data_IF_220425639480
#
_entry.id   IF_220425639480
#
_cell.length_a   1.000
_cell.length_b   1.000
_cell.length_c   1.000
_cell.angle_alpha   90.00
_cell.angle_beta   90.00
_cell.angle_gamma   90.00
#
_symmetry.space_group_name_H-M   'P 1'
#
loop_
_entity.id
_entity.type
_entity.pdbx_description
1 polymer ?
#
# COMPACT_ATOMS: atom_id res chain seq x y z
N UNK A 1 10.33 7.19 21.20
CA UNK A 1 11.70 7.72 20.76
C UNK A 1 12.14 7.98 19.61
N UNK A 2 12.02 7.69 18.50
CA UNK A 2 12.58 7.43 17.33
C UNK A 2 11.88 9.50 16.58
N UNK A 3 10.76 9.37 17.02
CA UNK A 3 10.30 10.72 16.84
C UNK A 3 10.75 12.39 17.63
N UNK A 4 10.84 11.96 18.96
CA UNK A 4 11.21 12.65 19.73
C UNK A 4 12.75 12.93 19.10
N UNK A 5 13.43 11.81 19.39
CA UNK A 5 14.94 12.71 18.84
C UNK A 5 14.84 13.27 17.33
N UNK A 6 13.96 12.62 16.33
CA UNK A 6 13.70 14.05 15.47
C UNK A 6 13.40 14.88 15.44
N UNK A 7 12.40 15.44 16.42
CA UNK A 7 12.10 16.89 17.27
C UNK A 7 13.12 17.13 17.40
N UNK A 8 13.90 16.79 18.57
CA UNK A 8 15.31 17.20 19.28
C UNK A 8 16.31 18.20 18.08
N UNK A 9 16.48 17.08 17.05
CA UNK A 9 17.81 17.28 16.02
C UNK A 9 17.22 18.07 14.74
N UNK A 10 15.83 18.61 14.48
CA UNK A 10 15.70 19.52 14.07
C UNK A 10 14.81 20.34 14.79
N UNK A 11 15.26 20.59 15.91
CA UNK A 11 15.13 21.75 16.66
C UNK A 11 13.65 22.66 16.67
N UNK A 12 12.81 21.60 16.41
CA UNK A 12 10.95 21.96 16.23
C UNK A 12 10.24 21.86 17.55
N UNK A 13 9.47 22.32 17.76
CA UNK A 13 8.40 22.00 18.65
C UNK A 13 7.47 20.88 18.55
N UNK A 14 7.04 21.26 17.49
CA UNK A 14 5.95 19.78 16.83
C UNK A 14 6.09 19.57 15.71
N UNK A 15 5.47 18.48 15.15
CA UNK A 15 5.58 17.36 13.70
C UNK A 15 4.22 17.21 13.84
N UNK A 16 3.26 17.98 12.46
CA UNK A 16 1.89 17.90 11.69
C UNK A 16 2.34 17.03 10.81
N UNK A 17 1.07 15.84 11.47
CA UNK A 17 1.26 14.50 10.17
C UNK A 17 -0.48 14.55 10.17
N UNK A 18 -0.88 14.60 8.77
CA UNK A 18 -2.30 14.56 8.42
C UNK A 18 -2.22 13.75 7.36
N UNK A 19 -1.15 12.52 6.93
CA UNK A 19 -1.63 11.44 5.89
C UNK A 19 -1.56 10.68 7.25
N UNK A 20 -3.40 10.10 7.59
CA UNK A 20 -3.91 9.20 7.85
C UNK A 20 -3.39 7.56 7.97
N UNK A 21 -2.84 7.06 6.82
CA UNK A 21 -1.76 5.92 6.75
C UNK A 21 -0.63 5.94 7.82
N UNK A 22 0.31 7.43 7.83
CA UNK A 22 1.11 7.44 8.69
C UNK A 22 0.46 7.34 10.52
N UNK A 23 -0.51 7.69 10.64
CA UNK A 23 -1.30 7.94 11.91
C UNK A 23 -1.58 7.09 11.90
N UNK A 24 -2.18 5.84 11.25
CA UNK A 24 -2.66 4.59 11.39
C UNK A 24 -1.36 3.83 12.19
N UNK A 25 -0.09 3.61 11.43
CA UNK A 25 1.25 2.83 11.75
C UNK A 25 1.45 3.20 12.87
N UNK A 26 1.60 5.00 13.25
CA UNK A 26 2.25 5.31 14.54
C UNK A 26 1.58 4.99 15.71
N UNK A 27 0.39 4.49 15.50
CA UNK A 27 -0.38 4.64 16.34
C UNK A 27 -0.84 3.04 17.03
N UNK A 28 -0.88 2.01 15.76
CA UNK A 28 -1.37 1.24 15.39
C UNK A 28 -2.67 0.70 15.44
N UNK A 29 -3.25 1.85 15.28
CA UNK A 29 -4.67 2.38 14.85
C UNK A 29 -5.26 1.62 13.46
N UNK A 30 -6.44 0.58 13.43
CA UNK A 30 -6.73 0.39 12.09
C UNK A 30 -8.17 0.43 12.03
N UNK A 31 -9.21 1.64 11.08
CA UNK A 31 -10.67 1.83 10.70
C UNK A 31 -10.78 0.92 9.26
N UNK A 32 -12.08 1.80 9.23
CA UNK A 32 -12.89 1.43 8.11
C UNK A 32 -13.59 2.63 6.81
N UNK A 33 -12.35 3.74 7.06
CA UNK A 33 -13.00 4.65 6.47
C UNK A 33 -12.46 5.24 5.13
N UNK A 34 -11.83 4.31 4.94
CA UNK A 34 -11.42 3.92 3.49
C UNK A 34 -11.34 2.75 2.93
N UNK A 35 -12.45 2.30 1.43
CA UNK A 35 -12.27 1.26 1.21
C UNK A 35 -10.54 0.79 0.76
N UNK A 36 -10.77 -0.56 0.89
CA UNK A 36 -9.21 -1.72 0.82
C UNK A 36 -7.94 -1.06 1.52
N UNK A 37 -8.22 -0.16 2.12
CA UNK A 37 -7.19 0.26 3.03
C UNK A 37 -7.95 0.76 4.58
N UNK A 38 -7.24 -0.22 5.73
CA UNK A 38 -7.77 -0.21 6.63
C UNK A 38 -7.39 0.86 7.95
N UNK A 39 -7.83 2.12 7.50
CA UNK A 39 -7.47 3.34 8.02
C UNK A 39 -8.48 3.95 8.67
N UNK A 40 -8.65 4.69 9.61
CA UNK A 40 -9.31 5.94 10.26
C UNK A 40 -8.88 7.22 9.97
N UNK A 41 -10.18 7.87 9.67
CA UNK A 41 -9.29 9.55 8.89
C UNK A 41 -8.85 10.56 10.28
N UNK A 42 -7.62 10.65 10.62
CA UNK A 42 -7.08 11.58 11.66
C UNK A 42 -6.21 12.20 11.07
N UNK A 43 -5.88 13.28 11.96
CA UNK A 43 -4.73 13.86 11.39
C UNK A 43 -3.62 13.62 13.52
N UNK A 44 -2.36 14.04 13.53
CA UNK A 44 -1.61 13.89 14.44
C UNK A 44 -0.65 15.57 14.84
N UNK A 45 -0.98 15.91 15.96
CA UNK A 45 0.37 16.83 16.22
C UNK A 45 0.94 16.28 17.24
N UNK A 46 2.19 16.14 17.17
CA UNK A 46 3.39 15.34 17.98
C UNK A 46 3.89 16.03 18.33
N UNK A 47 4.28 16.52 20.03
CA UNK A 47 5.28 16.65 20.83
C UNK A 47 6.46 16.45 21.19
N UNK A 48 7.24 16.17 21.94
CA UNK A 48 8.20 15.80 23.18
C UNK A 48 7.48 14.91 24.10
N UNK A 49 6.07 15.06 24.22
CA UNK A 49 5.39 14.46 24.96
C UNK A 49 4.57 13.84 24.77
N UNK A 50 3.57 14.28 24.11
CA UNK A 50 2.22 13.54 23.77
C UNK A 50 2.18 13.99 22.44
N UNK A 51 1.27 12.87 21.53
CA UNK A 51 0.32 12.53 20.32
C UNK A 51 -1.01 13.02 20.36
N UNK A 52 -1.55 14.27 20.11
CA UNK A 52 -2.49 14.73 20.11
C UNK A 52 -3.15 14.24 18.56
N UNK A 53 -4.53 13.27 19.09
CA UNK A 53 -5.19 12.60 17.85
C UNK A 53 -6.09 13.47 17.27
N UNK A 54 -6.40 14.11 16.12
CA UNK A 54 -8.00 14.96 15.74
C UNK A 54 -8.34 13.56 15.18
N UNK A 55 -9.43 13.78 15.44
CA UNK A 55 -10.49 12.79 14.77
C UNK A 55 -11.44 12.57 14.99
N UNK A 56 -12.85 12.26 14.23
CA UNK A 56 -14.32 11.83 14.50
C UNK A 56 -14.23 11.29 16.09
N UNK A 57 -14.73 11.65 17.07
CA UNK A 57 -15.03 10.91 18.32
C UNK A 57 -15.33 9.18 18.51
N UNK A 58 -16.68 9.01 17.63
CA UNK A 58 -17.37 8.70 17.72
C UNK A 58 -16.73 6.66 17.19
N UNK A 59 -15.72 7.13 16.29
CA UNK A 59 -14.89 5.89 15.57
C UNK A 59 -13.91 5.26 16.52
N UNK A 60 -13.66 5.60 18.15
CA UNK A 60 -12.74 4.72 18.59
C UNK A 60 -13.42 3.77 19.97
N UNK A 61 -13.20 3.25 20.08
CA UNK A 61 -13.18 2.25 20.97
C UNK A 61 -12.77 2.76 22.36
N UNK A 62 -13.57 2.85 23.82
CA UNK A 62 -12.80 2.89 25.23
C UNK A 62 -11.53 1.82 25.19
N UNK A 63 -11.50 0.78 24.70
CA UNK A 63 -10.35 0.25 24.84
C UNK A 63 -9.22 0.59 24.20
N UNK A 64 -9.48 1.33 23.41
CA UNK A 64 -8.04 1.57 22.36
C UNK A 64 -7.88 2.72 23.16
N UNK A 65 -8.64 4.13 23.48
CA UNK A 65 -8.34 4.95 24.41
C UNK A 65 -7.73 4.77 25.39
N UNK A 66 -8.11 3.73 26.05
CA UNK A 66 -7.37 2.79 27.19
C UNK A 66 -5.55 2.62 27.07
N UNK A 67 -5.66 1.67 26.05
CA UNK A 67 -4.18 1.27 25.84
C UNK A 67 -3.23 2.23 25.23
N UNK A 68 -3.68 3.25 24.78
CA UNK A 68 -2.86 4.61 24.46
C UNK A 68 -2.76 5.63 25.18
N UNK A 69 -3.77 5.98 25.80
CA UNK A 69 -3.75 7.21 26.69
C UNK A 69 -3.31 7.39 27.38
N UNK A 70 -1.70 7.01 27.92
CA UNK A 70 -0.92 7.80 28.89
C UNK A 70 -0.24 8.78 27.94
N UNK A 71 0.09 8.42 26.60
CA UNK A 71 0.80 9.25 25.68
C UNK A 71 0.39 9.65 24.57
N UNK A 72 -1.15 9.85 24.24
CA UNK A 72 -1.98 10.15 23.14
C UNK A 72 -3.45 10.70 23.58
N UNK A 73 -3.42 11.72 23.21
CA UNK A 73 -4.58 12.29 23.51
C UNK A 73 -5.65 12.70 22.57
N UNK A 74 -7.40 12.19 22.90
CA UNK A 74 -8.00 12.01 21.70
C UNK A 74 -8.46 13.22 21.68
N UNK A 75 -8.75 14.42 20.35
CA UNK A 75 -9.32 15.63 20.54
C UNK A 75 -10.27 15.52 19.07
N UNK A 76 -11.18 16.11 19.32
CA UNK A 76 -12.51 15.78 17.90
C UNK A 76 -11.80 16.66 16.62
N UNK A 77 -11.83 16.07 15.27
CA UNK A 77 -11.13 16.90 14.42
C UNK A 77 -11.83 18.28 14.49
N UNK A 78 -12.81 18.64 14.74
CA UNK A 78 -13.03 20.18 14.49
C UNK A 78 -12.39 20.98 15.54
N UNK A 79 -11.84 20.61 16.70
CA UNK A 79 -11.18 21.45 17.56
C UNK A 79 -9.35 22.10 17.40
N UNK A 80 -8.98 21.10 16.23
CA UNK A 80 -7.85 21.47 15.93
C UNK A 80 -7.11 23.11 15.99
N UNK A 81 -8.30 24.04 15.31
CA UNK A 81 -7.62 25.44 15.53
C UNK A 81 -7.85 26.32 16.65
N UNK A 82 -9.14 25.53 17.66
CA UNK A 82 -9.03 25.84 18.98
C UNK A 82 -7.74 25.62 19.95
N UNK A 83 -7.40 24.05 19.58
CA UNK A 83 -6.34 23.86 20.36
C UNK A 83 -5.29 24.57 19.70
N UNK A 84 -5.15 24.89 18.98
CA UNK A 84 -3.76 25.44 18.64
C UNK A 84 -3.58 27.13 19.02
N UNK A 85 -4.77 27.63 19.22
CA UNK A 85 -5.32 29.00 19.39
C UNK A 85 -4.92 28.73 21.32
N UNK A 86 -5.60 28.00 21.97
CA UNK A 86 -5.34 27.56 23.24
C UNK A 86 -4.22 26.97 24.17
N UNK A 87 -2.80 26.88 23.53
CA UNK A 87 -1.75 26.24 23.60
C UNK A 87 -0.93 27.22 22.51
N UNK A 88 -1.23 28.51 22.10
CA UNK A 88 -0.29 29.43 21.31
C UNK A 88 0.95 29.42 22.07
N UNK A 89 2.04 29.22 21.86
CA UNK A 89 2.95 29.55 22.03
C UNK A 89 3.70 30.25 20.74
N UNK A 90 3.17 31.67 20.69
CA UNK A 90 3.42 32.97 19.77
C UNK A 90 4.87 32.88 18.94
N UNK A 91 5.78 31.46 18.54
CA UNK A 91 6.77 31.70 18.08
C UNK A 91 7.04 29.98 17.81
N UNK A 92 6.43 29.02 17.87
CA UNK A 92 6.93 27.62 18.09
C UNK A 92 7.22 27.25 16.49
N UNK A 93 8.13 26.31 16.11
CA UNK A 93 8.17 25.86 15.03
C UNK A 93 7.85 24.32 15.20
N UNK A 94 6.84 24.33 13.70
CA UNK A 94 6.48 22.88 13.08
C UNK A 94 6.80 22.39 11.63
N UNK A 95 7.51 21.03 12.30
CA UNK A 95 7.45 20.50 10.13
C UNK A 95 6.38 19.86 10.32
N UNK A 96 5.88 19.89 8.78
CA UNK A 96 4.40 19.35 8.12
C UNK A 96 4.93 19.03 6.98
N UNK A 97 4.41 18.20 6.41
CA UNK A 97 4.41 17.62 4.27
C UNK A 97 3.58 18.30 3.78
N UNK A 98 4.40 18.91 2.75
CA UNK A 98 3.19 19.83 1.73
C UNK A 98 2.32 18.97 0.78
N UNK A 99 3.04 18.02 0.71
CA UNK A 99 2.30 16.61 0.13
C UNK A 99 0.84 16.42 0.46
N UNK A 100 0.75 16.18 1.86
CA UNK A 100 -0.22 15.55 2.44
C UNK A 100 -1.07 16.60 3.43
N UNK A 101 -0.49 17.73 4.07
CA UNK A 101 -1.06 18.89 4.31
C UNK A 101 -2.16 19.21 3.53
N UNK A 102 -3.77 19.41 4.32
CA UNK A 102 -4.58 19.84 3.20
C UNK A 102 -4.32 21.53 3.64
N UNK A 103 -4.85 22.31 2.61
CA UNK A 103 -4.60 23.88 2.10
C UNK A 103 -5.46 24.08 3.89
N UNK A 104 -6.60 23.80 4.41
CA UNK A 104 -7.38 24.41 5.22
C UNK A 104 -6.71 24.23 6.22
N UNK A 105 -6.17 23.01 6.80
CA UNK A 105 -5.19 22.92 8.16
C UNK A 105 -4.12 23.43 7.64
N UNK A 106 -3.12 23.75 6.76
CA UNK A 106 -1.90 24.53 6.41
C UNK A 106 -2.43 26.22 6.79
N UNK A 107 -3.54 26.38 6.65
CA UNK A 107 -4.18 28.00 6.89
C UNK A 107 -4.05 28.37 8.45
N UNK A 108 -4.62 27.54 8.94
CA UNK A 108 -4.75 27.71 10.13
C UNK A 108 -3.44 27.48 11.35
N UNK A 109 -2.37 26.57 11.00
CA UNK A 109 -1.24 26.94 11.39
C UNK A 109 -0.64 28.13 10.79
N UNK A 110 -0.25 28.48 9.48
CA UNK A 110 -0.28 29.13 9.13
C UNK A 110 -0.53 30.99 9.90
N UNK A 111 -1.47 30.73 10.06
CA UNK A 111 -2.30 32.12 11.00
C UNK A 111 -1.56 32.11 12.59
N UNK A 112 -1.13 30.89 13.12
CA UNK A 112 -0.85 31.02 14.26
C UNK A 112 0.65 30.72 14.41
N UNK A 113 1.76 30.55 13.52
CA UNK A 113 2.79 30.66 13.03
C UNK A 113 4.02 30.92 12.04
N UNK A 114 4.50 31.39 11.98
CA UNK A 114 5.28 31.58 10.79
C UNK A 114 6.40 30.76 10.58
N UNK A 115 6.97 29.93 12.06
CA UNK A 115 7.98 29.37 11.53
C UNK A 115 7.78 27.69 11.06
N UNK A 116 7.02 27.94 9.77
CA UNK A 116 6.92 26.58 9.19
C UNK A 116 8.21 25.73 8.74
N UNK A 117 8.51 24.75 8.75
CA UNK A 117 9.27 23.95 7.97
C UNK A 117 8.55 22.63 7.08
N UNK A 118 8.95 22.86 6.01
CA UNK A 118 8.20 22.01 5.02
C UNK A 118 9.30 20.61 5.33
N UNK A 119 9.04 19.74 5.23
CA UNK A 119 9.96 18.19 4.66
C UNK A 119 8.67 17.28 4.63
N UNK A 120 9.54 16.17 3.86
CA UNK A 120 8.42 14.80 4.06
C UNK A 120 8.10 14.44 5.01
N UNK A 121 7.51 13.67 5.44
CA UNK A 121 6.49 12.60 6.18
C UNK A 121 7.40 11.94 6.85
N UNK A 122 8.38 11.80 7.44
CA UNK A 122 9.07 10.82 8.46
C UNK A 122 8.66 9.13 8.97
N UNK A 123 7.56 9.59 8.89
CA UNK A 123 6.68 8.14 9.10
C UNK A 123 6.80 7.21 7.99
N UNK A 124 6.65 7.97 6.90
CA UNK A 124 6.84 7.58 5.45
C UNK A 124 8.16 6.45 5.35
N UNK A 125 9.34 6.88 6.11
CA UNK A 125 10.09 6.12 6.13
C UNK A 125 10.46 4.84 7.14
N UNK A 126 10.08 5.32 8.14
CA UNK A 126 9.69 4.29 9.34
C UNK A 126 9.72 3.29 9.26
N UNK A 127 7.92 3.56 8.69
CA UNK A 127 7.17 2.53 8.10
C UNK A 127 7.22 1.41 6.99
N UNK A 128 8.32 2.12 5.74
CA UNK A 128 8.95 1.08 5.02
C UNK A 128 9.57 0.04 5.21
N UNK A 129 10.28 0.46 6.49
CA UNK A 129 11.35 -0.64 7.32
C UNK A 129 10.54 -1.53 7.82
N UNK A 130 10.24 -2.36 8.02
CA UNK A 130 9.49 -3.80 8.34
C UNK A 130 10.34 -4.35 9.16
N UNK A 131 9.99 -4.18 10.64
CA UNK A 131 10.28 -5.29 11.94
C UNK A 131 10.15 -6.26 11.28
N UNK A 132 11.00 -7.13 12.67
CA UNK A 132 11.10 -8.80 12.45
C UNK A 132 9.86 -10.05 12.52
N UNK A 133 8.81 -8.58 13.18
CA UNK A 133 7.57 -9.46 13.68
C UNK A 133 6.42 -8.47 12.83
N UNK A 134 6.89 -7.80 12.02
CA UNK A 134 6.20 -7.67 10.76
C UNK A 134 6.29 -7.88 9.41
N UNK A 135 7.44 -8.88 9.54
CA UNK A 135 7.96 -9.97 7.91
C UNK A 135 7.49 -10.85 8.34
N UNK A 136 7.47 -11.32 9.85
CA UNK A 136 6.89 -12.69 9.74
C UNK A 136 5.16 -12.75 9.20
N UNK A 137 4.84 -11.92 10.40
CA UNK A 137 3.25 -11.63 10.11
C UNK A 137 2.77 -11.50 8.52
N UNK A 138 3.56 -10.41 7.63
CA UNK A 138 3.61 -10.83 6.06
C UNK A 138 3.30 -11.75 5.24
N UNK A 139 4.64 -12.76 5.80
CA UNK A 139 4.78 -14.37 5.21
C UNK A 139 3.57 -14.98 5.87
N UNK A 140 2.91 -14.71 7.16
CA UNK A 140 1.66 -15.06 7.82
C UNK A 140 0.56 -15.06 6.58
N UNK A 141 0.85 -14.27 5.92
CA UNK A 141 -0.27 -13.27 5.56
C UNK A 141 -0.47 -13.95 3.98
N UNK A 142 0.98 -14.01 3.17
CA UNK A 142 1.14 -14.70 1.94
C UNK A 142 0.75 -15.98 1.67
N UNK A 143 0.91 -16.70 3.17
CA UNK A 143 0.56 -18.37 3.51
C UNK A 143 -1.35 -18.24 3.40
N UNK A 144 -1.87 -17.48 4.15
CA UNK A 144 -3.21 -17.76 4.08
C UNK A 144 -4.09 -17.10 2.41
N UNK A 145 -3.13 -16.30 1.86
CA UNK A 145 -3.55 -15.82 0.51
C UNK A 145 -3.10 -16.89 -1.03
N UNK A 146 -1.73 -17.53 -0.54
CA UNK A 146 -1.60 -17.99 -1.62
C UNK A 146 -2.63 -19.64 -1.56
N UNK A 147 -2.79 -19.68 -0.16
CA UNK A 147 -4.39 -20.84 0.13
C UNK A 147 -5.19 -20.53 -0.66
N UNK A 148 -5.86 -19.51 -0.77
CA UNK A 148 -7.11 -19.29 -1.43
C UNK A 148 -6.83 -19.51 -3.28
N UNK A 149 -5.35 -18.65 -3.67
CA UNK A 149 -4.91 -18.77 -4.44
C UNK A 149 -5.19 -20.00 -5.74
N UNK A 150 -4.27 -21.35 -4.72
CA UNK A 150 -3.86 -22.37 -5.08
C UNK A 150 -5.42 -22.83 -5.64
N UNK A 151 -6.36 -23.08 -4.47
CA UNK A 151 -7.79 -23.49 -4.61
C UNK A 151 -8.13 -22.46 -5.68
N UNK A 152 -8.31 -21.54 -6.09
CA UNK A 152 -8.98 -20.80 -7.31
C UNK A 152 -8.08 -21.35 -8.45
N UNK A 153 -6.95 -21.47 -8.57
CA UNK A 153 -6.54 -22.21 -9.95
C UNK A 153 -6.69 -23.46 -9.85
N UNK A 154 -6.95 -24.37 -9.41
CA UNK A 154 -7.44 -25.47 -9.23
C UNK A 154 -8.91 -25.59 -10.33
N UNK A 155 -9.93 -24.55 -9.13
CA UNK A 155 -10.92 -24.29 -9.66
C UNK A 155 -11.16 -23.99 -11.25
N UNK A 156 -10.23 -22.78 -11.09
CA UNK A 156 -10.44 -22.22 -12.71
C UNK A 156 -9.90 -23.53 -13.79
N UNK A 157 -9.19 -24.62 -13.46
CA UNK A 157 -8.39 -25.63 -14.42
C UNK A 157 -10.22 -26.82 -14.24
N UNK A 158 -10.52 -26.95 -13.73
CA UNK A 158 -11.35 -27.77 -13.86
C UNK A 158 -12.73 -27.69 -14.04
N UNK A 159 -13.26 -26.26 -14.02
CA UNK A 159 -14.36 -25.19 -13.95
C UNK A 159 -14.90 -25.64 -15.64
N UNK A 160 -16.02 -26.34 -15.98
CA UNK A 160 -16.40 -26.70 -16.96
C UNK A 160 -17.84 -25.41 -17.24
N UNK A 161 -18.10 -25.42 -18.65
CA UNK A 161 -18.95 -24.43 -19.28
C UNK A 161 -18.65 -23.19 -19.10
N UNK A 162 -19.03 -22.03 -19.17
CA UNK A 162 -19.12 -20.35 -19.44
C UNK A 162 -18.64 -20.15 -17.69
N UNK A 163 -17.62 -19.08 -18.19
CA UNK A 163 -17.04 -18.43 -17.00
C UNK A 163 -17.13 -16.79 -17.31
N UNK A 164 -17.12 -15.67 -16.57
CA UNK A 164 -17.02 -14.65 -17.06
C UNK A 164 -15.69 -13.72 -15.80
N UNK A 165 -15.22 -12.71 -16.36
CA UNK A 165 -14.80 -12.25 -15.51
C UNK A 165 -14.96 -11.75 -13.93
N UNK A 166 -16.48 -11.44 -13.95
CA UNK A 166 -17.44 -10.84 -12.59
C UNK A 166 -17.04 -12.68 -12.25
N UNK A 167 -17.21 -13.43 -12.21
CA UNK A 167 -17.13 -14.93 -11.89
C UNK A 167 -16.13 -15.27 -11.05
N UNK A 168 -14.85 -14.78 -11.60
CA UNK A 168 -13.17 -15.01 -11.39
C UNK A 168 -13.43 -14.15 -10.08
N UNK A 169 -13.68 -12.81 -9.98
CA UNK A 169 -13.81 -11.63 -8.79
C UNK A 169 -14.18 -12.36 -8.02
N UNK A 170 -15.58 -12.95 -7.99
CA UNK A 170 -16.37 -13.53 -7.21
C UNK A 170 -15.94 -14.97 -6.76
N UNK A 171 -15.36 -15.55 -7.69
CA UNK A 171 -14.50 -16.78 -7.02
C UNK A 171 -13.53 -16.54 -5.39
N UNK A 172 -11.95 -15.27 -6.45
CA UNK A 172 -11.64 -15.55 -5.51
C UNK A 172 -11.91 -15.26 -4.00
N UNK A 173 -12.66 -13.73 -4.43
CA UNK A 173 -13.08 -13.10 -3.00
C UNK A 173 -13.56 -14.21 -1.99
N UNK A 174 -14.41 -15.18 -2.71
CA UNK A 174 -15.20 -16.10 -1.19
C UNK A 174 -13.99 -16.96 -0.99
N UNK A 175 -13.15 -17.15 -1.40
CA UNK A 175 -11.61 -18.35 -0.77
C UNK A 175 -11.12 -17.60 0.18
N UNK A 176 -11.19 -16.23 0.07
CA UNK A 176 -9.84 -15.14 0.99
C UNK A 176 -11.13 -15.11 1.94
N UNK A 177 -12.43 -15.03 1.80
CA UNK A 177 -12.97 -14.60 3.17
C UNK A 177 -13.47 -16.02 4.03
N UNK A 178 -13.08 -17.09 3.65
CA UNK A 178 -12.70 -18.37 4.52
C UNK A 178 -11.80 -17.96 4.92
N UNK A 179 -10.95 -17.02 5.35
CA UNK A 179 -9.99 -16.80 6.44
C UNK A 179 -10.40 -15.81 7.68
N UNK A 180 -10.03 -16.76 8.90
CA UNK A 180 -10.56 -15.52 10.18
C UNK A 180 -10.07 -14.54 9.96
N UNK A 181 -8.78 -14.39 9.44
CA UNK A 181 -7.92 -12.97 9.47
C UNK A 181 -8.38 -11.98 8.51
N UNK A 182 -8.82 -12.71 7.26
CA UNK A 182 -9.21 -11.88 6.28
C UNK A 182 -10.46 -10.30 6.97
N UNK A 183 -10.19 -9.40 6.12
CA UNK A 183 -10.45 -8.14 6.92
C UNK A 183 -11.41 -7.58 5.34
N UNK A 184 -10.45 -7.31 4.42
CA UNK A 184 -11.33 -6.61 2.70
C UNK A 184 -10.16 -7.41 1.76
N UNK A 185 -10.43 -6.71 0.43
CA UNK A 185 -9.69 -6.73 -0.46
C UNK A 185 -8.60 -5.20 0.10
N UNK A 186 -7.51 -5.89 -0.32
CA UNK A 186 -6.29 -4.93 -0.59
C UNK A 186 -6.25 -4.04 -1.83
N UNK A 187 -7.33 -4.05 -3.02
CA UNK A 187 -6.99 -2.87 -3.78
C UNK A 187 -8.76 -3.80 -4.50
N UNK A 188 -9.50 -2.85 -5.70
CA UNK A 188 -10.45 -3.93 -6.41
C UNK A 188 -9.64 -4.78 -7.54
N UNK A 189 -10.01 -6.13 -7.74
CA UNK A 189 -9.68 -7.36 -8.24
C UNK A 189 -9.84 -6.86 -9.80
N UNK A 190 -8.03 -7.16 -10.33
CA UNK A 190 -8.30 -6.94 -11.88
C UNK A 190 -8.63 -8.47 -12.55
N UNK A 191 -9.39 -8.58 -13.03
CA UNK A 191 -9.28 -10.09 -13.63
C UNK A 191 -9.80 -9.68 -15.07
N UNK A 192 -9.08 -9.18 -16.33
CA UNK A 192 -8.91 -9.26 -17.13
C UNK A 192 -8.83 -10.21 -18.38
N UNK A 193 -9.67 -10.89 -19.26
CA UNK A 193 -9.19 -11.59 -19.73
C UNK A 193 -8.91 -11.02 -21.65
N UNK A 194 -8.84 -11.90 -22.43
CA UNK A 194 -8.00 -11.21 -23.47
C UNK A 194 -8.08 -10.06 -24.02
N UNK A 195 -8.41 -9.14 -24.81
CA UNK A 195 -8.29 -7.72 -24.74
C UNK A 195 -8.42 -6.84 -23.56
N UNK A 196 -9.61 -7.25 -22.50
CA UNK A 196 -9.27 -6.71 -21.36
C UNK A 196 -8.25 -6.40 -20.34
N UNK A 197 -7.25 -7.73 -20.71
CA UNK A 197 -5.92 -7.83 -19.80
C UNK A 197 -5.04 -7.04 -20.35
N UNK A 198 -5.10 -6.26 -21.29
CA UNK A 198 -4.11 -5.00 -21.84
C UNK A 198 -4.34 -3.52 -21.13
N UNK A 199 -5.07 -3.59 -20.52
CA UNK A 199 -5.51 -2.63 -20.32
C UNK A 199 -5.45 -2.12 -18.24
N UNK A 200 -4.28 -1.52 -18.49
CA UNK A 200 -3.54 -1.32 -16.78
C UNK A 200 -5.09 -0.71 -15.84
N UNK A 201 -5.03 -1.45 -14.87
CA UNK A 201 -6.03 -1.59 -13.61
C UNK A 201 -7.13 -1.67 -14.36
N UNK A 202 -7.68 -2.77 -14.88
CA UNK A 202 -9.19 -3.33 -15.73
C UNK A 202 -9.71 -3.56 -14.39
N UNK A 203 -10.97 -3.29 -14.15
CA UNK A 203 -12.02 -3.63 -13.35
C UNK A 203 -13.04 -3.97 -13.97
N UNK A 204 -13.64 -5.78 -13.95
CA UNK A 204 -14.86 -5.46 -14.50
C UNK A 204 -16.20 -5.09 -14.03
N UNK A 205 -16.65 -5.11 -14.97
CA UNK A 205 -18.24 -4.25 -14.26
C UNK A 205 -19.13 -5.13 -14.84
N UNK A 206 -20.48 -4.78 -14.93
CA UNK A 206 -21.67 -5.51 -15.38
C UNK A 206 -21.69 -4.85 -17.15
N UNK A 207 -21.50 -3.79 -17.58
CA UNK A 207 -20.85 -3.16 -18.65
C UNK A 207 -19.89 -3.49 -19.54
N UNK A 208 -18.75 -3.92 -18.59
CA UNK A 208 -17.64 -4.52 -19.55
C UNK A 208 -17.39 -5.89 -19.42
N UNK A 209 -17.87 -7.02 -18.29
CA UNK A 209 -18.19 -7.66 -17.99
C UNK A 209 -17.78 -8.98 -19.38
N UNK A 210 -16.77 -9.45 -19.38
CA UNK A 210 -16.76 -10.70 -21.09
C UNK A 210 -16.80 -12.09 -19.95
N UNK A 211 -17.11 -13.00 -21.57
CA UNK A 211 -17.00 -14.06 -21.16
C UNK A 211 -15.57 -14.91 -21.83
N UNK A 212 -15.06 -15.48 -20.73
CA UNK A 212 -13.67 -16.02 -21.34
C UNK A 212 -13.92 -17.04 -22.49
N UNK A 213 -13.12 -17.07 -23.50
CA UNK A 213 -13.20 -17.50 -24.67
C UNK A 213 -11.74 -18.99 -24.73
N UNK A 214 -11.90 -19.71 -25.27
CA UNK A 214 -10.77 -21.05 -25.17
C UNK A 214 -9.30 -19.90 -25.68
N UNK A 215 -8.47 -20.32 -25.62
CA UNK A 215 -7.36 -19.96 -25.84
C UNK A 215 -7.03 -17.94 -25.12
N UNK A 216 -8.06 -17.45 -24.74
CA UNK A 216 -8.14 -16.64 -23.70
C UNK A 216 -6.46 -16.45 -22.85
N UNK A 217 -5.72 -15.51 -22.74
CA UNK A 217 -5.07 -15.04 -21.42
C UNK A 217 -6.11 -14.45 -20.63
N UNK A 218 -5.95 -14.62 -19.01
CA UNK A 218 -6.64 -14.05 -18.08
C UNK A 218 -5.03 -13.62 -17.35
N UNK A 219 -5.57 -12.23 -17.25
CA UNK A 219 -4.44 -11.50 -15.62
C UNK A 219 -5.57 -10.91 -14.92
N UNK A 220 -4.92 -11.99 -13.41
CA UNK A 220 -5.79 -12.08 -12.34
C UNK A 220 -4.34 -11.41 -11.62
N UNK A 221 -5.31 -9.80 -11.44
CA UNK A 221 -4.27 -9.14 -10.65
C UNK A 221 -4.92 -9.11 -9.24
N UNK A 222 -4.89 -9.56 -7.59
CA UNK A 222 -5.84 -9.25 -6.67
C UNK A 222 -5.06 -9.38 -5.00
N UNK A 223 -5.20 -8.81 -4.53
CA UNK A 223 -4.97 -8.93 -2.52
C UNK A 223 -6.05 -8.66 -1.75
N UNK A 224 -5.52 -8.62 -0.80
CA UNK A 224 -6.11 -8.92 0.50
C UNK A 224 -5.61 -7.99 1.34
N UNK A 225 -6.57 -7.28 2.23
CA UNK A 225 -5.89 -7.25 3.65
C UNK A 225 -6.48 -8.32 5.00
N UNK A 226 -5.27 -8.56 5.11
CA UNK A 226 -5.53 -9.88 6.68
C UNK A 226 -5.10 -9.18 7.94
N UNK A 227 -5.45 -9.47 9.38
CA UNK A 227 -4.76 -8.82 10.59
C UNK A 227 -3.49 -9.10 10.34
N UNK A 228 -2.65 -10.42 9.91
CA UNK A 228 -1.21 -10.45 9.99
C UNK A 228 -0.95 -9.52 7.84
N UNK A 229 -1.30 -8.51 7.59
CA UNK A 229 -0.66 -8.26 6.34
C UNK A 229 -1.34 -7.65 5.30
N UNK A 230 -0.81 -6.98 4.49
CA UNK A 230 -1.61 -6.46 2.69
C UNK A 230 -0.67 -7.77 2.17
N UNK A 231 -1.47 -8.28 1.20
CA UNK A 231 -1.13 -9.33 0.23
C UNK A 231 -1.61 -8.48 -1.14
N UNK A 232 -0.44 -8.49 -2.38
CA UNK A 232 -0.47 -8.39 -3.32
C UNK A 232 -0.33 -9.43 -4.57
N UNK A 233 -1.03 -10.17 -5.42
CA UNK A 233 -0.67 -11.27 -6.01
C UNK A 233 -1.37 -11.12 -7.54
N UNK A 234 0.02 -11.27 -8.25
CA UNK A 234 -0.57 -11.09 -10.01
C UNK A 234 -0.51 -12.81 -10.70
N UNK A 235 -1.39 -13.38 -11.46
CA UNK A 235 -1.13 -14.73 -12.52
C UNK A 235 -1.58 -14.43 -13.83
N UNK A 236 -0.79 -14.13 -14.86
CA UNK A 236 -1.34 -14.99 -15.93
C UNK A 236 -1.48 -16.16 -15.98
N UNK A 237 -3.20 -16.80 -16.80
CA UNK A 237 -3.14 -18.14 -16.92
C UNK A 237 -3.89 -18.29 -18.47
N UNK A 238 -3.83 -19.68 -18.69
CA UNK A 238 -4.41 -19.27 -19.93
C UNK A 238 -5.53 -20.15 -19.92
N UNK A 239 -6.36 -20.79 -20.82
CA UNK A 239 -8.11 -21.18 -20.64
C UNK A 239 -7.69 -21.75 -21.90
N UNK A 240 -7.08 -23.23 -21.97
CA UNK A 240 -6.87 -23.91 -23.29
C UNK A 240 -5.07 -23.82 -23.54
N UNK A 241 -5.06 -23.91 -25.09
CA UNK A 241 -3.85 -23.80 -25.84
C UNK A 241 -2.87 -22.27 -25.87
N UNK A 242 -1.66 -21.97 -25.17
CA UNK A 242 -1.15 -20.83 -25.86
C UNK A 242 -0.87 -20.95 -27.34
N UNK A 243 -0.56 -19.55 -27.36
CA UNK A 243 -0.19 -19.14 -29.10
C UNK A 243 1.31 -19.06 -28.84
N UNK A 244 2.09 -18.38 -29.73
CA UNK A 244 3.83 -19.06 -29.75
C UNK A 244 3.94 -17.37 -29.03
N UNK A 245 3.18 -16.37 -30.10
CA UNK A 245 3.71 -14.95 -29.09
C UNK A 245 3.23 -14.89 -27.82
N UNK A 246 2.50 -15.40 -27.58
CA UNK A 246 1.66 -15.59 -25.83
C UNK A 246 3.07 -16.04 -24.96
N UNK A 247 3.31 -17.49 -25.34
CA UNK A 247 4.24 -17.81 -24.73
C UNK A 247 5.86 -17.16 -25.01
N UNK A 248 6.32 -16.61 -25.59
CA UNK A 248 7.46 -15.71 -26.31
C UNK A 248 7.07 -14.47 -25.16
N UNK A 249 6.24 -13.74 -24.86
CA UNK A 249 5.66 -12.97 -23.86
C UNK A 249 5.88 -13.37 -22.52
N UNK A 250 5.24 -13.83 -22.39
CA UNK A 250 4.97 -14.61 -20.86
C UNK A 250 6.60 -15.18 -20.41
N UNK A 251 7.34 -15.60 -21.29
CA UNK A 251 8.56 -15.79 -21.13
C UNK A 251 9.74 -14.99 -21.01
N UNK A 252 9.63 -13.50 -21.75
CA UNK A 252 10.43 -12.54 -21.64
C UNK A 252 10.20 -11.58 -20.02
N UNK A 253 8.54 -11.66 -19.89
CA UNK A 253 8.32 -10.60 -18.34
C UNK A 253 8.36 -11.78 -17.13
N UNK A 254 8.67 -13.23 -17.99
CA UNK A 254 9.00 -13.75 -16.47
C UNK A 254 10.92 -13.69 -15.91
N UNK A 255 11.02 -13.73 -17.13
CA UNK A 255 13.12 -13.72 -17.25
C UNK A 255 12.92 -12.47 -16.45
N UNK A 256 12.75 -11.39 -16.79
CA UNK A 256 12.33 -10.37 -16.38
C UNK A 256 12.01 -9.85 -14.51
N UNK A 257 11.24 -11.10 -14.42
CA UNK A 257 10.78 -11.28 -13.17
C UNK A 257 12.07 -11.83 -12.37
N UNK A 258 12.23 -12.92 -12.81
CA UNK A 258 13.27 -14.11 -11.99
C UNK A 258 14.69 -12.88 -11.95
N UNK A 259 14.91 -11.90 -12.93
CA UNK A 259 16.25 -11.30 -13.02
C UNK A 259 16.40 -10.45 -11.18
N UNK A 260 14.74 -9.70 -11.15
CA UNK A 260 14.90 -9.20 -9.94
C UNK A 260 14.81 -9.70 -8.64
N UNK A 261 14.00 -10.81 -8.66
CA UNK A 261 14.03 -12.02 -7.87
C UNK A 261 15.50 -12.50 -7.40
N UNK A 262 16.42 -12.58 -8.43
CA UNK A 262 17.82 -13.33 -7.96
C UNK A 262 19.05 -12.50 -7.49
N UNK A 263 18.23 -10.87 -7.89
CA UNK A 263 19.26 -9.64 -7.88
C UNK A 263 20.41 -9.40 -6.73
N UNK A 264 21.54 -9.63 -6.70
CA UNK A 264 22.42 -9.17 -5.55
C UNK A 264 22.74 -7.98 -6.20
N UNK A 265 22.73 -6.81 -5.21
CA UNK A 265 23.49 -5.48 -5.34
C UNK A 265 23.69 -4.86 -4.29
N UNK A 266 24.87 -4.02 -4.16
CA UNK A 266 25.33 -2.98 -2.83
C UNK A 266 24.16 -2.32 -2.45
N UNK A 267 24.46 -1.79 -1.00
CA UNK A 267 23.59 -1.64 -0.20
C UNK A 267 23.38 0.08 -0.55
N UNK A 268 22.59 0.56 -0.55
CA UNK A 268 21.79 2.43 -1.27
C UNK A 268 21.71 2.33 -2.50
N UNK A 269 21.35 1.28 -3.34
CA UNK A 269 21.07 1.11 -4.64
C UNK A 269 19.67 1.69 -4.59
N UNK A 270 18.98 2.42 -5.85
CA UNK A 270 17.41 2.27 -5.79
C UNK A 270 16.71 1.80 -6.89
N UNK A 271 15.29 2.16 -6.87
CA UNK A 271 14.64 1.48 -7.65
C UNK A 271 14.53 1.30 -8.78
N UNK A 272 14.81 2.59 -9.99
CA UNK A 272 15.48 2.69 -11.32
C UNK A 272 16.37 1.97 -11.65
N UNK A 273 17.36 1.15 -10.96
CA UNK A 273 18.41 0.37 -11.36
C UNK A 273 17.66 -1.50 -11.65
N UNK A 274 16.96 -1.65 -10.32
CA UNK A 274 16.17 -2.40 -10.79
C UNK A 274 15.25 -3.03 -11.76
N UNK A 275 14.45 -1.74 -12.05
CA UNK A 275 13.40 -1.63 -13.08
C UNK A 275 14.00 -1.81 -14.47
N UNK A 276 15.26 -1.26 -14.68
CA UNK A 276 15.93 -1.75 -16.29
C UNK A 276 15.97 -3.59 -16.23
N UNK A 277 16.40 -4.06 -14.94
CA UNK A 277 16.83 -5.66 -15.05
C UNK A 277 15.75 -6.04 -15.59
N UNK A 278 14.03 -5.82 -14.60
CA UNK A 278 13.03 -6.47 -15.60
C UNK A 278 12.41 -6.25 -16.64
N UNK A 279 13.03 -5.25 -17.23
CA UNK A 279 12.64 -4.62 -18.66
C UNK A 279 13.32 -5.06 -19.66
N UNK A 280 14.93 -5.11 -19.48
CA UNK A 280 15.77 -5.48 -20.35
C UNK A 280 15.79 -6.74 -21.20
N UNK A 281 15.14 -7.81 -21.11
CA UNK A 281 14.30 -9.35 -21.69
C UNK A 281 13.31 -8.68 -22.77
N UNK A 282 13.02 -7.78 -22.38
CA UNK A 282 11.75 -7.20 -23.43
C UNK A 282 12.32 -6.01 -24.62
N UNK A 283 13.21 -5.11 -24.02
CA UNK A 283 13.91 -4.21 -25.04
C UNK A 283 14.65 -4.89 -25.72
N UNK A 284 15.24 -5.88 -25.49
CA UNK A 284 16.24 -6.62 -26.68
C UNK A 284 15.19 -7.68 -27.51
N UNK A 285 13.65 -7.65 -27.36
CA UNK A 285 12.70 -7.58 -28.41
C UNK A 285 11.53 -6.71 -28.66
N UNK A 286 12.13 -5.80 -28.99
CA UNK A 286 11.30 -4.62 -29.17
C UNK A 286 10.20 -3.90 -28.33
N UNK A 287 10.01 -4.80 -27.03
CA UNK A 287 8.31 -5.16 -26.47
C UNK A 287 8.54 -4.00 -25.16
N UNK A 288 8.00 -3.48 -24.84
CA UNK A 288 7.65 -2.59 -23.50
C UNK A 288 6.76 -2.98 -22.44
N UNK A 289 6.74 -2.51 -21.08
CA UNK A 289 5.53 -1.95 -20.44
C UNK A 289 5.15 -0.70 -19.66
N UNK A 290 4.23 -0.40 -19.74
CA UNK A 290 3.53 1.11 -19.88
C UNK A 290 3.31 1.25 -17.91
N UNK A 291 3.77 0.45 -17.22
CA UNK A 291 3.31 0.65 -15.45
C UNK A 291 4.84 0.52 -14.79
N UNK A 292 4.88 0.51 -13.68
CA UNK A 292 5.83 0.86 -12.68
C UNK A 292 6.23 -0.93 -12.68
N UNK A 293 7.35 -1.40 -12.07
CA UNK A 293 7.81 -2.57 -12.54
C UNK A 293 7.34 -2.95 -10.69
N UNK A 294 7.04 -2.29 -9.54
CA UNK A 294 7.09 -2.59 -8.35
C UNK A 294 6.80 -1.51 -7.36
N UNK A 295 6.50 -1.58 -6.63
CA UNK A 295 6.28 -0.71 -5.55
C UNK A 295 5.88 -1.33 -3.63
N UNK A 296 6.50 -0.25 -2.96
CA UNK A 296 6.19 -0.35 -1.34
C UNK A 296 4.92 -1.32 -1.20
N UNK A 297 5.09 -2.26 -0.13
CA UNK A 297 3.76 -2.79 0.27
C UNK A 297 3.33 -2.38 1.50
N UNK A 298 2.28 -2.18 2.67
CA UNK A 298 2.12 -1.67 3.81
C UNK A 298 1.74 -2.59 4.80
N UNK A 299 1.90 -2.74 5.94
CA UNK A 299 1.48 -3.55 7.03
C UNK A 299 -0.10 -3.49 7.17
N UNK A 300 -0.82 -4.38 6.75
CA UNK A 300 -1.81 -3.86 7.20
C UNK A 300 -2.92 -2.79 6.92
N UNK A 301 -2.00 -1.92 5.62
CA UNK A 301 -2.05 -0.93 5.20
C UNK A 301 -2.45 -0.63 3.29
N UNK A 302 -1.86 0.24 2.99
CA UNK A 302 -2.16 0.94 1.72
C UNK A 302 -1.24 -0.45 1.11
N UNK A 303 -2.18 -0.82 0.08
CA UNK A 303 -1.06 -2.13 -1.63
C UNK A 303 0.10 -1.33 -1.45
N UNK A 304 0.02 -0.07 -1.91
CA UNK A 304 0.93 1.50 -2.77
C UNK A 304 2.00 1.97 -1.39
N UNK A 305 2.16 1.45 -0.91
CA UNK A 305 2.96 1.69 -0.14
C UNK A 305 4.41 2.70 -0.49
N UNK A 306 4.70 4.22 -0.40
CA UNK A 306 5.87 4.78 -0.70
C UNK A 306 6.95 4.56 0.64
N UNK A 307 7.79 5.26 0.47
CA UNK A 307 8.43 5.87 -0.51
C UNK A 307 9.44 5.34 -1.75
N UNK A 308 9.30 3.77 -1.25
CA UNK A 308 10.06 3.24 -2.83
C UNK A 308 9.26 2.29 -3.77
N UNK A 309 9.51 2.61 -4.47
CA UNK A 309 9.12 1.74 -5.82
C UNK A 309 10.01 1.27 -6.99
N UNK A 310 9.99 0.21 -7.52
CA UNK A 310 10.42 -0.21 -8.53
C UNK A 310 10.22 0.77 -9.86
N UNK A 311 10.77 1.48 -10.59
CA UNK A 311 10.51 2.40 -11.42
C UNK A 311 11.79 3.37 -11.51
N UNK A 312 11.41 3.58 -13.77
CA UNK A 312 12.30 4.35 -13.91
C UNK A 312 12.55 6.32 -13.01
N UNK A 313 11.36 6.57 -12.47
CA UNK A 313 11.37 7.55 -11.70
C UNK A 313 11.98 7.98 -10.29
N UNK A 314 12.22 6.61 -9.60
CA UNK A 314 12.26 6.12 -8.16
C UNK A 314 13.38 6.17 -7.85
N UNK A 315 14.15 7.45 -7.10
CA UNK A 315 15.63 7.45 -6.40
C UNK A 315 15.96 7.23 -4.90
N UNK A 316 14.99 6.66 -4.55
CA UNK A 316 14.65 6.09 -3.07
C UNK A 316 15.27 4.84 -3.09
N UNK A 317 16.19 5.01 -1.84
CA UNK A 317 17.42 3.84 -1.77
C UNK A 317 16.70 2.96 -0.79
N UNK A 318 16.98 1.38 -1.43
CA UNK A 318 16.63 0.24 -0.85
C UNK A 318 17.45 0.49 0.50
N UNK A 319 16.52 -0.45 1.67
CA UNK A 319 17.27 -0.67 2.56
C UNK A 319 16.33 -2.21 3.23
N UNK A 320 17.27 -2.98 4.19
CA UNK A 320 16.80 -3.99 5.49
C UNK A 320 15.59 -3.68 5.26
N UNK A 321 14.60 -5.13 5.26
CA UNK A 321 13.25 -5.14 5.89
C UNK A 321 11.88 -4.00 4.71
N UNK A 322 12.47 -3.74 4.24
CA UNK A 322 11.74 -3.19 2.76
C UNK A 322 11.13 -4.44 2.44
N UNK A 323 9.32 -4.55 2.11
CA UNK A 323 8.56 -5.42 1.29
C UNK A 323 8.18 -4.34 0.23
N UNK A 324 8.33 -5.12 -0.92
CA UNK A 324 7.50 -4.46 -2.13
C UNK A 324 7.51 -5.39 -2.92
N UNK A 325 6.47 -5.36 -4.00
CA UNK A 325 6.07 -6.58 -5.31
C UNK A 325 6.95 -6.32 -6.33
N UNK A 326 6.76 -7.36 -6.97
CA UNK A 326 7.85 -7.39 -8.42
C UNK A 326 6.67 -8.16 -9.17
N UNK A 327 6.62 -7.46 -10.35
CA UNK A 327 5.16 -7.31 -10.85
C UNK A 327 5.80 -7.48 -12.95
#
# INVERSE_FOLDING_TARGET
KKLVNYIDNEKVDFLYIENSESVAWLTNIRGKDLDFTPITFCSALINRKYIYLFMEDTNISHTIKKKLGKFTKFLNKSDFSVFLEKNNHKYFKIIMDDKYTSFYNFNVIANMTKNIIFKPDIIQDLKSIKNIQEINCIKKAHIHDGKALCKFLYWFKNKKGNMSELDIVKKIDMLRMKNREYISRSFPTIAGSGPNGAIIHYQPSKKSNRLLKDNDILLLDSGAQYLSGTTDVTRTIIRGKAKKDQILDYTLVLKGHLKINLARFPFGITGNYLDFLARQSLWNNGKDFAHSTGHGVGFCLNVHEGPFSISTKNSHKIANGMVFSNE
#
